data_IF_286594050164
#
_entry.id   IF_286594050164
#
_cell.length_a   1.000
_cell.length_b   1.000
_cell.length_c   1.000
_cell.angle_alpha   90.00
_cell.angle_beta   90.00
_cell.angle_gamma   90.00
#
_symmetry.space_group_name_H-M   'P 1'
#
loop_
_entity.id
_entity.type
_entity.pdbx_description
1 polymer ?
#
# COMPACT_ATOMS: atom_id res chain seq x y z
N UNK A 1 16.56 -2.47 7.60
CA UNK A 1 16.28 -2.25 6.57
C UNK A 1 15.25 -3.28 5.94
N UNK A 2 15.10 -4.80 6.56
CA UNK A 2 14.72 -5.87 5.95
C UNK A 2 13.22 -5.25 6.26
N UNK A 3 13.07 -4.52 6.78
CA UNK A 3 11.35 -4.35 7.05
C UNK A 3 10.85 -3.05 5.81
N UNK A 4 11.22 -2.47 5.47
CA UNK A 4 11.62 -0.98 4.76
C UNK A 4 10.95 -1.53 3.49
N UNK A 5 11.76 -2.30 2.91
CA UNK A 5 10.48 -2.39 0.82
C UNK A 5 9.22 -3.54 1.33
N UNK A 6 9.56 -4.47 2.55
CA UNK A 6 8.00 -4.84 2.69
C UNK A 6 7.04 -3.68 3.08
N UNK A 7 7.16 -2.77 3.88
CA UNK A 7 6.81 -1.93 3.97
C UNK A 7 5.95 -0.88 2.77
N UNK A 8 6.80 -0.35 2.33
CA UNK A 8 6.59 -0.17 0.95
C UNK A 8 6.09 -0.93 0.08
N UNK A 9 5.85 -1.93 -0.45
CA UNK A 9 5.05 -3.18 -1.12
C UNK A 9 3.91 -2.74 -0.67
N UNK A 10 3.85 -3.26 0.75
CA UNK A 10 2.14 -3.50 0.83
C UNK A 10 1.64 -2.54 0.93
N UNK A 11 1.95 -0.89 1.28
CA UNK A 11 1.39 0.09 1.32
C UNK A 11 1.06 0.29 -0.14
N UNK A 12 1.48 0.66 -0.82
CA UNK A 12 1.74 0.64 -2.41
C UNK A 12 0.76 -0.25 -2.70
N UNK A 13 0.76 -1.75 -2.98
CA UNK A 13 0.13 -2.70 -3.48
C UNK A 13 -1.34 -2.49 -3.35
N UNK A 14 -1.47 -1.90 -1.43
CA UNK A 14 -3.37 -1.36 -0.74
C UNK A 14 -3.90 -0.35 -1.87
N UNK A 15 -3.00 0.82 -2.13
CA UNK A 15 -3.22 1.46 -2.35
C UNK A 15 -3.85 1.43 -4.00
N UNK A 16 -2.81 0.80 -4.80
CA UNK A 16 -3.16 0.10 -6.26
C UNK A 16 -4.17 -0.46 -6.56
N UNK A 17 -4.47 -1.48 -5.72
CA UNK A 17 -6.01 -1.76 -5.46
C UNK A 17 -6.82 -1.15 -5.19
N UNK A 18 -6.94 -0.38 -4.21
CA UNK A 18 -8.19 0.64 -3.93
C UNK A 18 -8.11 1.84 -5.28
N UNK A 19 -7.58 2.21 -6.03
CA UNK A 19 -7.18 3.24 -7.54
C UNK A 19 -8.03 2.38 -8.58
N UNK A 20 -8.16 1.30 -8.33
CA UNK A 20 -8.74 0.29 -9.48
C UNK A 20 -10.57 -0.30 -8.88
N UNK A 21 -10.73 0.11 -7.61
CA UNK A 21 -12.13 -0.21 -7.41
C UNK A 21 -13.27 0.35 -7.79
N UNK A 22 -12.86 1.10 -9.13
CA UNK A 22 -14.06 1.34 -9.82
C UNK A 22 -15.08 0.35 -10.49
N UNK A 23 -15.20 -0.96 -9.80
CA UNK A 23 -15.76 -1.96 -10.60
C UNK A 23 -16.74 -2.34 -9.33
N UNK A 24 -18.03 -2.06 -9.44
CA UNK A 24 -18.86 -2.24 -8.03
C UNK A 24 -19.19 -3.58 -7.17
N UNK A 25 -18.83 -4.82 -8.46
CA UNK A 25 -18.83 -5.54 -7.83
C UNK A 25 -17.33 -6.28 -6.97
N UNK A 26 -16.91 -5.45 -6.97
CA UNK A 26 -15.76 -6.14 -6.56
C UNK A 26 -15.20 -5.29 -4.98
N UNK A 27 -16.44 -4.16 -4.71
CA UNK A 27 -16.57 -3.13 -3.17
C UNK A 27 -16.88 -3.98 -2.20
N UNK A 28 -16.86 -3.55 -1.21
CA UNK A 28 -17.62 -4.11 0.36
C UNK A 28 -19.14 -4.09 0.00
N UNK A 29 -19.86 -4.96 0.34
CA UNK A 29 -21.04 -4.99 0.81
C UNK A 29 -21.67 -4.05 1.04
N UNK A 30 -20.97 -3.63 2.54
CA UNK A 30 -22.06 -2.85 3.33
C UNK A 30 -21.00 -1.35 3.27
N UNK A 31 -22.24 -0.32 3.11
CA UNK A 31 -21.35 0.44 3.36
C UNK A 31 -20.38 1.03 4.30
N UNK A 32 -20.42 0.58 5.63
CA UNK A 32 -19.34 0.90 6.43
C UNK A 32 -17.99 0.65 6.09
N UNK A 33 -18.05 -0.78 5.47
CA UNK A 33 -16.87 -1.50 5.36
C UNK A 33 -16.18 -1.05 3.83
N UNK A 34 -16.66 -0.09 2.92
CA UNK A 34 -16.57 0.79 1.93
C UNK A 34 -16.03 2.34 2.36
N UNK A 35 -16.32 2.63 3.57
CA UNK A 35 -15.90 3.81 4.30
C UNK A 35 -14.80 3.35 4.38
N UNK A 36 -14.75 2.36 5.35
CA UNK A 36 -13.48 1.82 6.24
C UNK A 36 -12.21 1.63 5.12
N UNK A 37 -12.60 1.01 4.05
CA UNK A 37 -11.66 0.72 2.80
C UNK A 37 -10.94 1.94 2.21
N UNK A 38 -11.99 2.63 2.15
CA UNK A 38 -11.32 4.27 1.66
C UNK A 38 -10.61 4.67 2.37
N UNK A 39 -10.63 4.91 3.95
CA UNK A 39 -9.76 5.36 4.30
C UNK A 39 -8.79 4.90 4.63
N UNK A 40 -8.54 3.72 4.97
CA UNK A 40 -7.34 2.80 4.89
C UNK A 40 -6.69 3.00 4.23
N UNK A 41 -7.03 2.78 2.88
CA UNK A 41 -6.40 2.76 1.70
C UNK A 41 -6.05 4.15 1.28
N UNK A 42 -6.53 4.94 1.49
CA UNK A 42 -5.76 6.91 1.61
C UNK A 42 -4.68 7.05 2.60
N UNK A 43 -4.62 6.22 3.35
CA UNK A 43 -4.10 6.40 4.88
C UNK A 43 -2.88 5.70 3.75
N UNK A 44 -2.82 4.32 3.45
CA UNK A 44 -2.01 3.60 3.10
C UNK A 44 -1.10 4.33 2.27
N UNK A 45 -1.82 5.18 0.83
CA UNK A 45 -1.02 6.05 0.46
C UNK A 45 -0.18 6.95 0.70
N UNK A 46 -0.73 7.78 1.56
CA UNK A 46 0.02 8.70 2.04
C UNK A 46 1.01 8.32 2.85
N UNK A 47 0.88 7.03 4.01
CA UNK A 47 2.30 6.67 4.87
C UNK A 47 3.20 5.67 3.41
N UNK A 48 3.07 5.50 2.34
CA UNK A 48 3.51 4.91 1.21
C UNK A 48 4.80 6.36 1.24
N UNK A 49 3.71 7.59 0.71
CA UNK A 49 4.91 8.54 0.23
C UNK A 49 5.28 9.21 1.48
N UNK A 50 4.72 9.59 2.97
CA UNK A 50 5.54 9.38 3.88
C UNK A 50 7.50 8.67 4.14
N UNK A 51 6.89 7.19 4.02
CA UNK A 51 8.14 6.42 3.81
C UNK A 51 9.12 6.79 3.06
N UNK A 52 8.64 6.80 1.68
CA UNK A 52 9.57 7.21 0.62
C UNK A 52 10.54 8.47 0.53
N UNK A 53 9.77 9.45 1.42
CA UNK A 53 10.55 10.29 1.99
C UNK A 53 10.99 10.42 3.42
N UNK A 54 11.03 9.88 3.88
CA UNK A 54 11.72 9.53 5.21
C UNK A 54 12.54 8.78 5.08
N UNK A 55 12.74 7.92 4.13
CA UNK A 55 13.67 6.85 3.06
C UNK A 55 14.83 7.40 2.77
N UNK A 56 14.53 8.74 1.37
CA UNK A 56 15.39 9.61 1.01
C UNK A 56 15.98 10.51 1.88
N UNK A 57 15.61 10.80 3.09
CA UNK A 57 16.24 11.98 4.46
C UNK A 57 17.09 11.08 4.93
N UNK A 58 16.91 9.83 5.33
CA UNK A 58 17.37 9.23 6.69
C UNK A 58 18.23 8.14 5.92
N UNK A 59 18.27 7.36 4.60
CA UNK A 59 18.97 6.96 4.27
C UNK A 59 19.55 7.16 3.16
N UNK A 60 20.52 6.14 2.38
CA UNK A 60 21.20 6.04 1.03
C UNK A 60 20.27 6.47 -0.30
N UNK A 61 20.45 7.11 -1.16
CA UNK A 61 19.30 7.59 -1.63
C UNK A 61 18.73 6.00 -3.03
N UNK A 62 19.99 5.93 -3.08
CA UNK A 62 19.28 4.42 -3.62
C UNK A 62 18.54 3.50 -3.19
N UNK A 63 18.07 3.46 -1.74
CA UNK A 63 17.09 2.64 -1.21
C UNK A 63 16.19 3.09 -1.33
N UNK A 64 15.66 4.49 -0.94
CA UNK A 64 14.44 4.84 -1.73
C UNK A 64 13.92 4.80 -2.85
N UNK A 65 15.40 4.86 -3.94
CA UNK A 65 14.96 4.73 -5.47
C UNK A 65 14.57 3.18 -5.85
N UNK A 66 15.66 2.07 -4.94
CA UNK A 66 14.97 0.60 -4.94
C UNK A 66 13.73 0.59 -4.48
N UNK A 67 13.03 1.48 -3.64
CA UNK A 67 11.92 0.77 -3.29
C UNK A 67 10.73 1.99 -3.52
N UNK A 68 11.33 2.52 -4.36
CA UNK A 68 10.25 3.20 -5.39
C UNK A 68 10.06 2.54 -6.80
N UNK A 69 11.04 1.91 -7.08
CA UNK A 69 10.98 0.76 -8.25
C UNK A 69 10.62 -0.43 -8.00
N UNK A 70 10.51 -1.21 -6.89
CA UNK A 70 10.42 -2.33 -6.39
C UNK A 70 8.63 -1.91 -6.19
N UNK A 71 8.66 -0.97 -4.99
CA UNK A 71 6.63 -0.55 -5.24
C UNK A 71 5.69 -0.50 -6.85
N UNK A 72 6.40 0.18 -7.51
CA UNK A 72 6.48 -0.04 -9.03
C UNK A 72 5.97 -1.09 -9.80
N UNK A 73 7.11 -2.00 -9.83
CA UNK A 73 6.74 -3.32 -10.26
C UNK A 73 5.74 -4.09 -9.73
N UNK A 74 6.00 -3.91 -8.51
CA UNK A 74 4.79 -4.74 -7.37
C UNK A 74 3.34 -4.47 -8.08
N UNK A 75 2.79 -2.94 -8.01
CA UNK A 75 1.95 -2.36 -8.43
C UNK A 75 1.25 -2.53 -9.83
N UNK A 76 2.15 -2.77 -10.91
CA UNK A 76 2.53 -3.31 -11.73
C UNK A 76 1.82 -4.94 -12.16
N UNK A 77 2.72 -5.64 -11.30
CA UNK A 77 1.84 -7.08 -11.45
C UNK A 77 0.90 -7.00 -11.13
N UNK A 78 -0.14 -6.38 -9.51
CA UNK A 78 -1.13 -6.60 -8.97
C UNK A 78 -1.85 -6.07 -10.33
N UNK A 79 -1.65 -4.91 -10.93
CA UNK A 79 -2.07 -4.52 -12.06
C UNK A 79 -2.51 -5.28 -13.03
N UNK A 80 -1.57 -6.20 -13.32
CA UNK A 80 -1.67 -7.19 -14.66
C UNK A 80 -2.51 -8.61 -14.08
N UNK A 81 -2.41 -8.87 -13.17
CA UNK A 81 -3.08 -9.94 -12.79
C UNK A 81 -4.86 -9.56 -12.75
N UNK A 82 -5.31 -8.19 -13.04
CA UNK A 82 -6.60 -8.01 -12.91
C UNK A 82 -7.36 -8.21 -11.64
N UNK A 83 -8.84 -7.39 -11.87
CA UNK A 83 -9.60 -7.41 -10.40
C UNK A 83 -10.23 -8.97 -10.28
N UNK A 84 -10.18 -9.06 -9.20
CA UNK A 84 -10.64 -10.26 -8.22
C UNK A 84 -11.61 -10.36 -7.38
N UNK A 85 -12.72 -11.07 -7.22
CA UNK A 85 -13.55 -10.97 -5.80
C UNK A 85 -12.61 -10.94 -4.63
N UNK A 86 -13.07 -10.13 -3.73
CA UNK A 86 -12.02 -10.17 -2.05
C UNK A 86 -10.92 -8.97 -2.55
N UNK A 87 -10.66 -8.10 -3.50
CA UNK A 87 -9.51 -7.83 -3.78
C UNK A 87 -9.90 -6.28 -2.21
N UNK A 88 -11.07 -6.36 -2.17
CA UNK A 88 -11.02 -4.98 -1.23
C UNK A 88 -10.80 -5.77 -0.12
N UNK A 89 -10.31 -7.17 0.52
CA UNK A 89 -9.81 -7.16 1.66
C UNK A 89 -8.34 -7.83 1.39
N UNK A 90 -8.00 -7.79 0.44
CA UNK A 90 -6.42 -7.82 0.22
C UNK A 90 -5.75 -6.37 0.26
N UNK A 91 -6.63 -5.77 0.02
CA UNK A 91 -5.96 -4.31 -0.10
C UNK A 91 -6.00 -3.69 1.46
N UNK A 92 -7.54 -4.15 2.31
CA UNK A 92 -7.64 -3.49 3.84
C UNK A 92 -5.98 -4.72 4.74
N UNK A 93 -6.17 -5.90 3.98
CA UNK A 93 -4.57 -6.50 4.95
C UNK A 93 -3.65 -6.16 4.61
N UNK A 94 -3.43 -6.03 3.43
CA UNK A 94 -2.26 -4.97 2.94
C UNK A 94 -1.78 -3.96 4.06
N UNK A 95 -2.53 -2.70 3.79
CA UNK A 95 -2.87 -1.83 3.97
C UNK A 95 -2.46 -1.25 5.78
N UNK A 96 -3.28 -2.62 6.42
CA UNK A 96 -3.03 -2.76 8.16
C UNK A 96 -1.46 -3.18 8.22
N UNK A 97 -0.86 -4.11 7.89
CA UNK A 97 0.21 -4.43 7.80
C UNK A 97 0.79 -3.51 7.60
N UNK A 98 1.09 -3.13 6.19
CA UNK A 98 1.62 -2.13 5.79
C UNK A 98 2.05 -0.57 6.78
N UNK A 99 1.03 -0.50 7.02
CA UNK A 99 1.19 0.66 8.55
C UNK A 99 1.32 0.55 9.47
N UNK A 100 1.05 -0.76 9.83
CA UNK A 100 1.90 -1.03 11.10
C UNK A 100 3.48 -1.67 10.91
N UNK A 101 3.82 -1.62 10.15
CA UNK A 101 5.15 -1.64 9.31
C UNK A 101 6.15 -0.61 9.35
N UNK A 102 4.96 0.47 8.68
CA UNK A 102 5.64 1.70 8.73
C UNK A 102 6.29 2.38 9.66
N UNK A 103 4.39 2.52 10.75
CA UNK A 103 5.16 2.68 12.33
C UNK A 103 6.11 2.19 12.96
N UNK A 104 6.01 1.16 12.73
CA UNK A 104 7.33 0.55 13.15
C UNK A 104 8.86 0.66 13.34
N UNK A 105 8.68 1.18 11.81
CA UNK A 105 10.08 1.52 11.27
C UNK A 105 10.46 3.08 11.98
N UNK A 106 9.41 3.56 11.81
CA UNK A 106 9.48 5.44 12.16
C UNK A 106 9.90 5.16 12.84
N UNK A 107 9.18 4.78 14.84
CA UNK A 107 9.03 5.00 16.18
C UNK A 107 10.75 4.50 16.52
N UNK A 108 11.40 3.64 15.56
CA UNK A 108 12.33 2.63 16.15
C UNK A 108 13.69 3.48 15.72
#
# INVERSE_FOLDING_TARGET
MDLYFPALMLLSGAAAIHSRAGIPELRPASDAAEAVWKIVSRLAFLAWLGLLAWGWLLHAWQEAAFGLALSAVFSGILAALGPRPGWWAYSLSMAAVGLVLGAFLVLR
#
